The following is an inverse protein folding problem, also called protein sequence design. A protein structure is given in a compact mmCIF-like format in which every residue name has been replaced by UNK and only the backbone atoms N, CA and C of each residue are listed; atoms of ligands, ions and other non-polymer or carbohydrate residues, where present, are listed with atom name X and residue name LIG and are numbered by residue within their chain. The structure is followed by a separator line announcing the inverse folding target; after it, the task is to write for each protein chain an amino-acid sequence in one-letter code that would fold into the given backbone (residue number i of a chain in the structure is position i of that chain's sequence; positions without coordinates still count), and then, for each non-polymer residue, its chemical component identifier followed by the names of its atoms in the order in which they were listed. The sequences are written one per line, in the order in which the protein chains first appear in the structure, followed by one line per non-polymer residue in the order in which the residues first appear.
data_IF_463516933674
#
_entry.id   IF_463516933674
#
_cell.length_a   1.000
_cell.length_b   1.000
_cell.length_c   1.000
_cell.angle_alpha   90.00
_cell.angle_beta   90.00
_cell.angle_gamma   90.00
#
_symmetry.space_group_name_H-M   'P 1'
#
loop_
_entity.id
_entity.type
_entity.pdbx_description
1 polymer ?
#
# COMPACT_ATOMS: atom_id res chain seq x y z
N UNK A 1 -14.16 -12.28 3.79
CA UNK A 1 -13.27 -11.44 3.01
C UNK A 1 -12.32 -10.63 3.31
N UNK A 2 -11.15 -11.06 3.15
CA UNK A 2 -9.95 -10.70 3.47
C UNK A 2 -8.88 -9.95 2.88
N UNK A 3 -8.05 -8.82 3.19
CA UNK A 3 -7.05 -8.31 2.37
C UNK A 3 -6.34 -8.24 3.81
N UNK A 4 -5.09 -7.53 3.50
CA UNK A 4 -3.76 -6.75 4.27
C UNK A 4 -2.88 -5.57 3.69
N UNK A 5 -2.61 -4.78 4.42
CA UNK A 5 -1.91 -3.34 4.30
C UNK A 5 -0.64 -3.86 5.11
N UNK A 6 0.31 -3.03 4.30
CA UNK A 6 1.34 -3.40 4.92
C UNK A 6 2.92 -2.17 4.66
N UNK A 7 3.60 -1.83 6.05
CA UNK A 7 3.89 -0.55 5.47
C UNK A 7 5.31 -1.19 6.01
N UNK A 8 6.55 -1.20 5.00
CA UNK A 8 7.34 -1.14 5.29
C UNK A 8 8.22 -0.15 5.14
N UNK A 9 9.16 0.69 6.28
CA UNK A 9 10.24 1.47 6.52
C UNK A 9 11.54 1.14 6.98
N UNK A 10 12.38 1.66 6.15
CA UNK A 10 13.81 1.63 6.37
C UNK A 10 14.43 1.65 5.29
N UNK A 11 15.97 1.73 5.44
CA UNK A 11 16.91 2.18 4.59
C UNK A 11 16.78 1.66 3.34
N UNK A 12 17.52 2.39 2.23
CA UNK A 12 17.51 1.38 0.54
C UNK A 12 18.20 0.01 0.95
N UNK A 13 18.02 -0.74 0.40
CA UNK A 13 18.65 -2.42 0.19
C UNK A 13 18.72 -2.90 1.71
N UNK A 14 17.87 -2.55 1.58
CA UNK A 14 16.80 -3.52 3.74
C UNK A 14 16.10 -4.56 3.23
N UNK A 15 16.07 -4.90 1.75
CA UNK A 15 15.00 -5.98 1.53
C UNK A 15 14.11 -5.71 1.43
N UNK A 16 13.22 -4.69 1.39
CA UNK A 16 11.59 -4.41 1.57
C UNK A 16 10.93 -4.97 0.40
N UNK A 17 11.50 -4.34 -0.35
CA UNK A 17 10.58 -5.10 -2.19
C UNK A 17 10.71 -6.41 -2.44
N UNK A 18 11.72 -7.26 -1.38
CA UNK A 18 12.03 -8.61 -1.61
C UNK A 18 10.96 -9.51 -1.38
N UNK A 19 10.58 -9.07 0.24
CA UNK A 19 9.60 -9.56 0.68
C UNK A 19 8.25 -9.83 0.17
N UNK A 20 7.33 -8.84 -0.33
CA UNK A 20 6.48 -8.89 -1.15
C UNK A 20 6.45 -9.97 -2.32
N UNK A 21 8.12 -9.97 -3.46
CA UNK A 21 8.37 -10.86 -4.20
C UNK A 21 8.17 -12.43 -3.45
N UNK A 22 8.95 -12.70 -2.79
CA UNK A 22 8.65 -14.11 -1.83
C UNK A 22 7.64 -14.38 -1.42
N UNK A 23 6.79 -13.64 -0.72
CA UNK A 23 5.53 -13.86 -0.73
C UNK A 23 4.81 -14.24 -1.28
N UNK A 24 4.30 -13.55 -3.00
CA UNK A 24 3.89 -13.68 -3.49
C UNK A 24 4.19 -15.21 -4.10
N UNK A 25 5.69 -16.14 -4.45
CA UNK A 25 6.06 -17.41 -4.31
C UNK A 25 5.44 -18.24 -3.82
N UNK A 26 5.44 -17.66 -2.09
CA UNK A 26 5.14 -18.79 -1.32
C UNK A 26 3.94 -18.89 -1.20
N UNK A 27 2.93 -17.74 -1.67
CA UNK A 27 1.15 -17.88 -1.39
C UNK A 27 1.10 -18.65 -3.38
N UNK A 28 1.72 -18.83 -3.97
CA UNK A 28 1.20 -19.20 -5.44
C UNK A 28 0.28 -18.09 -6.05
N UNK A 29 0.47 -16.58 -5.40
CA UNK A 29 -0.22 -15.69 -6.22
C UNK A 29 0.52 -14.93 -6.90
N UNK A 30 -0.29 -13.64 -7.73
CA UNK A 30 0.04 -13.36 -8.67
C UNK A 30 0.68 -12.03 -8.38
N UNK A 31 1.66 -11.06 -8.71
CA UNK A 31 2.52 -9.95 -8.16
C UNK A 31 2.58 -8.66 -9.65
N UNK A 32 1.94 -7.79 -8.78
CA UNK A 32 1.70 -6.20 -9.20
C UNK A 32 3.03 -5.47 -8.96
N UNK A 33 4.04 -5.42 -9.22
CA UNK A 33 5.63 -4.91 -8.88
C UNK A 33 5.11 -3.25 -9.03
N UNK A 34 5.55 -1.91 -8.62
CA UNK A 34 5.50 -0.34 -8.45
C UNK A 34 4.03 0.16 -9.36
N UNK A 35 3.02 -0.36 -8.24
CA UNK A 35 1.72 0.19 -8.82
C UNK A 35 1.75 1.59 -8.35
N UNK A 36 1.07 2.47 -9.28
CA UNK A 36 1.00 4.17 -8.44
C UNK A 36 -0.39 4.48 -8.90
N UNK A 37 -1.20 4.82 -8.06
CA UNK A 37 -2.62 5.39 -8.39
C UNK A 37 -2.42 6.74 -8.26
N UNK A 38 -1.16 7.54 -8.46
CA UNK A 38 -1.47 9.11 -8.73
C UNK A 38 -0.83 9.21 -10.12
N UNK A 39 -0.28 8.28 -11.06
CA UNK A 39 -0.02 7.72 -12.27
C UNK A 39 -1.35 8.11 -13.20
N UNK A 40 -1.22 8.79 -14.77
CA UNK A 40 -2.08 8.69 -15.16
C UNK A 40 -2.75 7.40 -16.07
N UNK A 41 -3.96 7.25 -16.30
CA UNK A 41 -4.35 5.79 -16.47
C UNK A 41 -4.40 4.55 -15.49
N UNK A 42 -3.64 4.99 -14.37
CA UNK A 42 -3.28 3.18 -13.50
C UNK A 42 -4.34 3.46 -12.85
N UNK A 43 -5.70 2.57 -12.76
CA UNK A 43 -6.81 2.57 -12.11
C UNK A 43 -6.70 1.07 -11.31
N UNK A 44 -6.70 0.99 -9.97
CA UNK A 44 -6.95 0.00 -9.22
C UNK A 44 -7.78 -0.98 -9.35
N UNK A 45 -8.86 -0.47 -9.50
CA UNK A 45 -10.46 -1.57 -9.70
C UNK A 45 -9.91 -2.35 -11.24
N UNK A 46 -9.65 -1.96 -11.91
CA UNK A 46 -9.14 -2.49 -14.00
C UNK A 46 -8.07 -3.77 -13.27
N UNK A 47 -7.18 -3.31 -13.19
CA UNK A 47 -6.32 -4.27 -12.41
C UNK A 47 -6.56 -5.23 -11.64
N UNK A 48 -7.45 -5.17 -10.32
CA UNK A 48 -8.22 -6.11 -9.27
C UNK A 48 -9.31 -6.85 -10.45
N UNK A 49 -10.44 -6.46 -11.57
CA UNK A 49 -11.12 -7.26 -12.19
C UNK A 49 -10.29 -8.18 -13.19
N UNK A 50 -9.07 -7.68 -13.72
CA UNK A 50 -8.25 -8.39 -14.60
C UNK A 50 -7.74 -9.56 -14.18
N UNK A 51 -7.36 -9.23 -12.81
CA UNK A 51 -6.27 -10.70 -12.16
C UNK A 51 -7.13 -10.97 -11.41
N UNK A 52 -8.23 -10.81 -11.08
CA UNK A 52 -9.03 -11.90 -10.34
C UNK A 52 -9.15 -12.32 -9.34
N UNK A 53 -7.89 -12.22 -8.07
CA UNK A 53 -7.21 -12.72 -7.36
C UNK A 53 -8.17 -13.45 -6.26
N UNK A 54 -7.85 -14.83 -5.54
CA UNK A 54 -9.05 -15.93 -5.10
C UNK A 54 -8.02 -16.05 -3.64
N UNK A 55 -8.19 -16.88 -2.85
CA UNK A 55 -7.78 -17.35 -1.61
C UNK A 55 -6.75 -17.93 -1.87
N UNK A 56 -6.87 -18.74 -2.56
CA UNK A 56 -5.93 -20.01 -2.88
C UNK A 56 -4.45 -19.02 -4.17
N UNK A 57 -4.84 -18.10 -4.54
CA UNK A 57 -3.69 -17.42 -5.42
C UNK A 57 -4.34 -16.04 -5.46
N UNK A 58 -3.83 -15.49 -4.69
CA UNK A 58 -3.89 -13.95 -3.89
C UNK A 58 -2.86 -12.95 -4.52
N UNK A 59 -3.22 -11.50 -4.67
CA UNK A 59 -2.51 -10.68 -5.60
C UNK A 59 -2.03 -9.69 -5.01
N UNK A 60 -0.19 -10.24 -4.61
CA UNK A 60 0.53 -9.15 -4.10
C UNK A 60 0.58 -7.73 -4.68
N UNK A 61 0.90 -6.58 -4.30
CA UNK A 61 1.04 -5.36 -5.06
C UNK A 61 1.29 -4.73 -4.21
N UNK A 62 2.51 -3.96 -4.42
CA UNK A 62 3.94 -3.35 -4.23
C UNK A 62 3.41 -1.89 -4.45
N UNK A 63 3.76 -0.59 -3.36
CA UNK A 63 3.99 0.58 -4.18
C UNK A 63 4.75 0.79 -3.49
N UNK A 64 5.55 1.29 -4.34
CA UNK A 64 7.05 1.40 -3.76
C UNK A 64 7.54 3.09 -3.23
N UNK A 65 7.73 3.44 -2.40
CA UNK A 65 8.43 4.81 -2.21
C UNK A 65 6.92 5.60 -1.91
N UNK A 66 6.16 5.27 -1.22
CA UNK A 66 4.72 5.67 -0.95
C UNK A 66 5.07 7.35 -0.20
N UNK A 67 5.92 7.65 0.20
CA UNK A 67 6.14 9.09 0.61
C UNK A 67 5.97 9.58 -0.34
N UNK A 68 6.94 9.67 -1.40
CA UNK A 68 6.73 10.44 -2.79
C UNK A 68 5.63 10.48 -3.39
N UNK A 69 4.51 9.31 -3.43
CA UNK A 69 3.01 9.36 -3.57
C UNK A 69 2.10 10.75 -2.51
N UNK A 70 2.32 10.34 -1.67
CA UNK A 70 1.99 11.08 -0.43
C UNK A 70 2.25 12.32 -0.54
N UNK A 71 3.20 12.66 -1.01
CA UNK A 71 3.77 14.30 -0.43
C UNK A 71 3.35 15.04 -1.94
N UNK A 72 3.50 13.93 -3.34
CA UNK A 72 2.59 14.65 -4.33
C UNK A 72 1.21 15.51 -4.21
N UNK A 73 0.49 14.04 -3.05
CA UNK A 73 -1.08 14.67 -2.56
C UNK A 73 -1.02 15.68 -1.78
N UNK A 74 -0.18 15.87 -0.84
CA UNK A 74 -0.17 16.47 0.45
C UNK A 74 -0.08 17.82 0.26
N UNK A 75 1.04 18.07 -0.84
CA UNK A 75 1.84 19.35 -1.27
C UNK A 75 0.82 19.37 -2.65
N UNK A 76 0.02 18.97 -3.49
CA UNK A 76 -0.83 19.44 -4.54
C UNK A 76 -0.13 19.34 -5.78
N UNK A 77 0.82 18.40 -5.87
CA UNK A 77 1.53 18.44 -7.00
C UNK A 77 1.43 17.39 -8.29
N UNK A 78 0.28 17.05 -8.51
CA UNK A 78 -0.60 16.15 -9.24
C UNK A 78 -1.05 17.06 -9.70
N UNK A 79 -0.88 17.26 -11.47
CA UNK A 79 -1.85 17.83 -12.21
C UNK A 79 -2.68 16.81 -12.91
N UNK A 80 -3.90 18.07 -13.74
CA UNK A 80 -4.38 16.82 -14.74
C UNK A 80 -3.17 16.52 -15.92
N UNK A 81 -3.80 14.99 -16.30
CA UNK A 81 -3.67 14.45 -17.54
C UNK A 81 -4.69 15.10 -18.82
N UNK A 82 -4.12 15.38 -19.98
CA UNK A 82 -5.01 15.85 -21.34
C UNK A 82 -6.06 14.72 -21.26
N UNK A 83 -5.70 13.33 -21.43
CA UNK A 83 -6.61 12.08 -22.21
C UNK A 83 -6.86 10.99 -21.34
N UNK A 84 -6.02 11.31 -20.22
CA UNK A 84 -5.85 9.96 -19.16
C UNK A 84 -6.53 10.52 -17.65
N UNK A 85 -7.58 9.64 -17.14
CA UNK A 85 -7.95 10.17 -15.45
C UNK A 85 -6.80 9.74 -14.89
N UNK A 86 -7.03 10.45 -13.88
CA UNK A 86 -5.62 10.19 -12.25
C UNK A 86 -6.71 9.80 -11.71
N UNK A 87 -6.63 8.42 -10.49
CA UNK A 87 -7.32 7.95 -9.86
C UNK A 87 -7.61 8.48 -8.31
N UNK A 88 -5.76 8.76 -7.60
CA UNK A 88 -5.81 9.59 -6.85
C UNK A 88 -4.63 10.74 -7.10
N UNK A 89 -5.26 12.03 -6.95
CA UNK A 89 -4.61 13.39 -7.34
C UNK A 89 -5.16 14.20 -6.13
N UNK A 90 -5.52 13.68 -4.81
CA UNK A 90 -5.49 14.52 -3.79
C UNK A 90 -5.87 14.19 -2.70
N UNK A 91 -6.00 14.47 -1.25
CA UNK A 91 -6.34 13.47 0.01
C UNK A 91 -7.61 12.90 -0.45
N UNK A 92 -8.51 13.59 -0.69
CA UNK A 92 -9.82 13.32 -0.53
C UNK A 92 -9.75 12.23 -1.42
N UNK A 93 -9.37 11.99 -2.66
CA UNK A 93 -9.50 10.51 -3.11
C UNK A 93 -8.27 9.28 -2.72
N UNK A 94 -7.19 9.70 -1.91
CA UNK A 94 -6.62 8.96 -1.30
C UNK A 94 -7.12 8.28 -0.15
N UNK A 95 -7.65 9.35 0.22
CA UNK A 95 -8.84 8.99 1.68
C UNK A 95 -9.68 7.57 1.05
N UNK A 96 -10.29 8.02 0.31
CA UNK A 96 -11.78 7.08 -0.96
C UNK A 96 -10.78 5.85 -1.02
N UNK A 97 -9.62 5.84 -1.82
CA UNK A 97 -8.88 4.76 -1.68
C UNK A 97 -8.64 3.47 -0.87
N UNK A 98 -8.12 4.19 -0.14
CA UNK A 98 -7.60 3.53 1.43
C UNK A 98 -8.74 2.67 2.42
N UNK A 99 -10.15 3.86 2.21
CA UNK A 99 -11.57 3.33 2.76
C UNK A 99 -11.74 2.30 1.63
N UNK A 100 -12.07 1.80 0.58
CA UNK A 100 -12.33 0.88 -0.07
C UNK A 100 -11.43 0.01 0.42
N UNK A 101 -10.09 -0.20 0.29
CA UNK A 101 -9.65 -1.22 1.11
C UNK A 101 -9.69 -1.39 2.11
N UNK A 102 -10.02 -1.09 3.08
CA UNK A 102 -10.40 -1.06 4.82
C UNK A 102 -11.94 -2.05 5.03
N UNK A 103 -12.71 -1.17 3.61
CA UNK A 103 -14.07 -1.68 3.52
C UNK A 103 -14.50 -3.48 2.80
N UNK A 104 -13.18 -3.74 2.41
CA UNK A 104 -12.60 -5.04 1.93
C UNK A 104 -13.31 -5.12 0.72
N UNK A 105 -13.30 -4.21 -0.68
CA UNK A 105 -13.84 -3.95 -1.44
C UNK A 105 -12.80 -4.72 -2.67
N UNK A 106 -11.35 -5.18 -2.36
CA UNK A 106 -10.59 -6.08 -2.50
C UNK A 106 -9.67 -6.91 -1.81
N UNK A 107 -10.87 -8.22 -1.82
CA UNK A 107 -10.71 -9.16 -0.88
C UNK A 107 -9.39 -10.36 -1.91
N UNK A 108 -8.46 -10.77 -1.03
CA UNK A 108 -7.66 -11.38 -1.45
C UNK A 108 -6.00 -10.93 -2.27
N UNK A 109 -6.20 -9.72 -1.32
CA UNK A 109 -5.17 -8.77 -2.06
C UNK A 109 -4.41 -8.44 -0.37
N UNK A 110 -2.80 -8.55 -0.79
CA UNK A 110 -1.77 -7.77 -0.23
C UNK A 110 -1.40 -6.48 -0.43
N UNK A 111 -1.29 -5.90 0.22
CA UNK A 111 -0.61 -4.45 -0.58
C UNK A 111 0.58 -3.86 0.24
N UNK A 112 1.74 -3.43 -0.20
CA UNK A 112 2.80 -3.90 0.21
C UNK A 112 2.88 -2.16 0.06
N UNK A 113 3.08 -1.30 0.94
CA UNK A 113 3.84 0.17 0.86
C UNK A 113 5.13 0.28 1.35
N UNK A 114 6.15 0.28 0.70
CA UNK A 114 7.66 1.20 1.04
C UNK A 114 7.77 2.29 1.11
N UNK A 115 8.62 2.58 1.88
CA UNK A 115 9.17 3.70 2.27
C UNK A 115 10.56 3.77 2.72
N UNK A 116 11.29 5.08 2.50
CA UNK A 116 13.12 5.03 3.37
C UNK A 116 12.91 6.50 4.22
N UNK A 117 11.56 6.88 4.44
CA UNK A 117 11.45 7.63 5.30
C UNK A 117 10.88 6.88 6.97
N UNK A 118 11.38 7.16 7.85
CA UNK A 118 10.51 6.82 9.59
C UNK A 118 8.91 6.92 9.41
N UNK A 119 8.68 5.62 10.13
CA UNK A 119 7.26 5.47 9.86
C UNK A 119 6.26 6.90 10.89
N UNK A 120 6.68 7.90 11.25
CA UNK A 120 6.53 9.04 12.20
C UNK A 120 6.12 10.19 10.84
N UNK A 121 6.98 9.73 10.06
CA UNK A 121 6.74 11.13 8.53
C UNK A 121 5.73 11.44 8.08
N UNK A 122 4.73 10.36 8.18
CA UNK A 122 3.62 10.33 7.45
C UNK A 122 2.36 11.19 8.82
N UNK A 123 2.47 10.50 9.87
CA UNK A 123 1.70 11.03 11.25
C UNK A 123 2.01 12.84 11.03
N UNK A 124 3.32 13.16 11.02
CA UNK A 124 4.04 14.60 10.86
C UNK A 124 2.87 15.66 9.84
N UNK A 125 3.08 14.86 8.89
CA UNK A 125 2.72 15.37 7.80
C UNK A 125 0.63 15.28 7.81
N UNK A 126 0.24 14.63 7.94
CA UNK A 126 -1.26 14.12 8.31
C UNK A 126 -1.35 12.68 8.80
N UNK A 127 -2.05 12.24 10.30
CA UNK A 127 -2.33 11.11 10.74
C UNK A 127 -2.87 10.45 9.81
N UNK A 128 -4.22 10.66 9.11
CA UNK A 128 -4.85 10.18 8.45
C UNK A 128 -4.62 9.15 7.28
N UNK A 129 -3.43 9.73 6.73
CA UNK A 129 -2.39 9.20 5.71
C UNK A 129 -2.50 7.48 6.00
N UNK A 130 -1.75 7.17 6.81
CA UNK A 130 -1.22 5.68 7.30
C UNK A 130 -2.00 5.23 8.77
N UNK A 131 -3.09 5.95 8.96
CA UNK A 131 -3.68 5.48 10.27
C UNK A 131 -3.89 3.72 10.27
N UNK A 132 -3.70 3.62 11.82
CA UNK A 132 -3.90 1.81 12.30
C UNK A 132 -5.03 1.11 11.23
N UNK A 133 -5.89 1.62 11.54
CA UNK A 133 -7.06 1.48 10.80
C UNK A 133 -7.13 1.06 9.70
N UNK A 134 -6.40 1.51 8.92
CA UNK A 134 -6.06 1.70 7.07
C UNK A 134 -5.01 0.83 6.83
N UNK A 135 -4.07 0.89 7.76
CA UNK A 135 -2.57 0.24 7.98
C UNK A 135 -2.69 -0.78 8.55
N UNK A 136 -2.48 -1.90 8.61
CA UNK A 136 -3.18 -3.02 9.53
C UNK A 136 -1.28 -3.35 10.30
N UNK A 137 -0.33 -3.71 9.33
CA UNK A 137 1.34 -3.78 9.75
C UNK A 137 1.93 -2.66 9.50
N UNK A 138 2.36 -2.33 10.23
CA UNK A 138 4.02 -1.26 10.65
C UNK A 138 4.72 -1.84 10.92
N UNK A 139 5.96 -2.02 10.05
CA UNK A 139 7.02 -2.66 10.27
C UNK A 139 8.72 -1.73 9.95
N UNK A 140 9.33 -1.69 10.78
CA UNK A 140 10.97 -0.67 10.59
C UNK A 140 11.62 -1.83 10.57
N UNK A 141 12.56 -1.89 9.50
CA UNK A 141 13.59 -2.74 8.89
C UNK A 141 14.69 -1.90 8.65
N UNK A 142 16.07 -2.47 9.26
CA UNK A 142 17.41 -2.09 8.85
C UNK A 142 18.14 -3.27 8.40
N UNK A 143 19.04 -2.89 8.33
CA UNK A 143 20.58 -3.90 7.38
C UNK A 143 20.69 -4.97 8.66
N UNK A 144 20.50 -5.01 10.14
CA UNK A 144 20.52 -5.91 10.90
C UNK A 144 19.10 -6.31 11.62
N UNK A 145 18.11 -5.60 11.98
CA UNK A 145 17.08 -5.97 12.82
C UNK A 145 15.96 -5.41 11.63
N UNK A 146 14.66 -6.27 12.09
CA UNK A 146 13.20 -5.82 11.93
C UNK A 146 11.99 -5.84 12.91
N UNK A 147 11.59 -4.95 13.66
CA UNK A 147 10.78 -4.25 14.26
C UNK A 147 9.60 -4.35 13.78
N UNK A 148 8.37 -4.58 14.24
CA UNK A 148 7.24 -4.86 14.59
C UNK A 148 6.84 -3.72 14.79
N UNK A 149 5.78 -2.49 14.54
CA UNK A 149 5.55 -1.17 15.22
C UNK A 149 4.64 -1.08 15.46
N UNK A 150 3.45 -1.67 14.63
CA UNK A 150 1.97 -1.50 15.03
C UNK A 150 1.32 -2.81 14.18
N UNK A 151 0.80 -3.62 15.07
CA UNK A 151 -0.27 -4.70 14.26
C UNK A 151 -1.63 -4.35 15.03
N UNK A 152 -2.66 -4.32 13.41
CA UNK A 152 -4.28 -4.10 14.13
C UNK A 152 -4.75 -5.41 14.49
N UNK A 153 -4.78 -5.11 16.10
CA UNK A 153 -5.42 -5.89 17.16
C UNK A 153 -7.05 -6.32 16.86
N UNK A 154 -7.82 -5.80 15.69
CA UNK A 154 -8.99 -6.33 15.26
C UNK A 154 -9.18 -8.13 15.49
N UNK A 155 -8.56 -8.62 14.97
CA UNK A 155 -8.29 -10.06 15.33
C UNK A 155 -8.70 -11.01 16.89
N UNK A 156 -8.78 -10.57 18.24
CA UNK A 156 -8.66 -11.12 19.20
C UNK A 156 -10.20 -11.18 19.74
N UNK A 157 -11.18 -10.48 19.03
CA UNK A 157 -12.83 -11.12 19.22
C UNK A 157 -13.19 -11.54 18.03
N UNK A 158 -12.73 -13.21 18.15
CA UNK A 158 -13.66 -13.92 17.20
C UNK A 158 -13.63 -15.10 17.79
#
# INVERSE_FOLDING_TARGET
KKNAVVLLSGPSNAGKSIIAILLAKALEGSIVYEFNPTEPGNNFNTLYNNDSPRFSSPLIVTFEEVDGMIDAIHFQKISRHESKPIAVHNKATWNTFMDNIDHKFYPNVVFFFTTNRPLEYFDELDPSYMRTGRVGLKIRMDLASCELVASDSKDKMA
#
